data_IF_931532935451
#
_entry.id   IF_931532935451
#
_cell.length_a   1.000
_cell.length_b   1.000
_cell.length_c   1.000
_cell.angle_alpha   90.00
_cell.angle_beta   90.00
_cell.angle_gamma   90.00
#
_symmetry.space_group_name_H-M   'P 1'
#
loop_
_entity.id
_entity.type
_entity.pdbx_description
1 polymer ?
#
# COMPACT_ATOMS: atom_id res chain seq x y z
N UNK A 1 4.98 3.56 -7.93
CA UNK A 1 4.39 2.33 -6.50
C UNK A 1 2.97 1.69 -6.71
N UNK A 2 2.38 2.80 -6.57
CA UNK A 2 0.89 2.75 -6.08
C UNK A 2 0.17 2.12 -7.34
N UNK A 3 0.34 2.90 -8.39
CA UNK A 3 -0.26 2.50 -9.86
C UNK A 3 0.22 0.82 -10.15
N UNK A 4 1.12 0.42 -10.63
CA UNK A 4 2.05 -0.93 -11.13
C UNK A 4 2.05 -1.84 -10.32
N UNK A 5 3.05 -1.30 -9.01
CA UNK A 5 3.49 -1.67 -8.00
C UNK A 5 2.56 -2.97 -7.18
N UNK A 6 1.13 -2.18 -6.45
CA UNK A 6 0.34 -2.68 -5.72
C UNK A 6 -0.91 -3.56 -7.10
N UNK A 7 -1.08 -2.48 -7.69
CA UNK A 7 -2.00 -2.93 -8.82
C UNK A 7 -1.27 -4.20 -9.72
N UNK A 8 -0.24 -4.10 -10.24
CA UNK A 8 -0.05 -6.26 -10.38
C UNK A 8 -0.03 -6.94 -9.73
N UNK A 9 0.74 -6.36 -8.30
CA UNK A 9 0.83 -7.52 -7.24
C UNK A 9 -0.11 -8.30 -6.60
N UNK A 10 -1.79 -7.75 -6.45
CA UNK A 10 -2.67 -7.98 -6.69
C UNK A 10 -3.44 -8.71 -7.53
N UNK A 11 -2.85 -9.08 -8.89
CA UNK A 11 -3.27 -9.52 -9.61
C UNK A 11 -3.25 -11.20 -9.70
N UNK A 12 -2.64 -11.67 -8.28
CA UNK A 12 -2.48 -13.43 -8.32
C UNK A 12 -3.61 -14.07 -8.52
N UNK A 13 -4.73 -13.67 -7.65
CA UNK A 13 -5.76 -14.20 -8.12
C UNK A 13 -6.35 -14.48 -9.48
N UNK A 14 -6.97 -15.49 -9.67
CA UNK A 14 -6.77 -16.11 -11.00
C UNK A 14 -7.68 -15.63 -11.64
N UNK A 15 -9.13 -15.37 -11.39
CA UNK A 15 -10.01 -14.77 -11.73
C UNK A 15 -10.82 -13.62 -11.05
N UNK A 16 -9.58 -12.54 -11.41
CA UNK A 16 -9.95 -11.60 -10.54
C UNK A 16 -8.79 -10.15 -10.87
N UNK A 17 -7.94 -10.61 -12.17
CA UNK A 17 -6.92 -9.78 -12.37
C UNK A 17 -7.65 -8.18 -12.83
N UNK A 18 -8.36 -8.57 -14.03
CA UNK A 18 -9.02 -6.96 -14.34
C UNK A 18 -9.40 -6.46 -13.02
N UNK A 19 -10.06 -6.54 -12.32
CA UNK A 19 -10.59 -5.85 -10.64
C UNK A 19 -9.43 -5.41 -10.05
N UNK A 20 -8.39 -6.28 -9.80
CA UNK A 20 -7.35 -6.21 -9.35
C UNK A 20 -6.42 -4.75 -9.63
N UNK A 21 -6.35 -4.51 -10.96
CA UNK A 21 -5.67 -3.54 -11.59
C UNK A 21 -6.90 -2.27 -11.72
N UNK A 22 -8.34 -2.70 -12.06
CA UNK A 22 -9.04 -1.62 -12.66
C UNK A 22 -9.28 -0.71 -11.03
N UNK A 23 -9.86 -1.60 -10.30
CA UNK A 23 -10.34 -1.45 -8.78
C UNK A 23 -8.98 -0.38 -8.35
N UNK A 24 -7.75 -0.79 -8.39
CA UNK A 24 -6.61 -0.32 -7.90
C UNK A 24 -6.36 1.13 -8.36
N UNK A 25 -6.66 1.00 -10.16
CA UNK A 25 -6.29 2.30 -10.61
C UNK A 25 -7.74 3.31 -9.65
N UNK A 26 -8.71 2.81 -9.87
CA UNK A 26 -9.82 3.62 -9.25
C UNK A 26 -9.82 4.54 -7.85
N UNK A 27 -9.46 3.47 -6.68
CA UNK A 27 -9.20 3.55 -5.40
C UNK A 27 -7.89 4.61 -5.81
N UNK A 28 -7.03 4.93 -6.59
CA UNK A 28 -5.80 5.55 -6.68
C UNK A 28 -6.14 6.58 -6.88
N UNK A 29 -6.77 6.95 -7.87
CA UNK A 29 -7.28 7.99 -9.00
C UNK A 29 -8.38 8.78 -8.33
N UNK A 30 -9.20 8.28 -7.58
CA UNK A 30 -9.63 9.08 -6.44
C UNK A 30 -9.11 9.29 -4.89
N UNK A 31 -8.38 8.82 -4.34
CA UNK A 31 -7.30 8.67 -3.59
C UNK A 31 -6.13 9.79 -3.19
N UNK A 32 -5.20 10.19 -4.32
CA UNK A 32 -4.41 10.87 -4.67
C UNK A 32 -5.21 12.54 -4.59
N UNK A 33 -6.54 12.25 -5.36
CA UNK A 33 -7.17 13.86 -5.37
C UNK A 33 -7.74 14.43 -3.84
N UNK A 34 -7.93 13.33 -3.10
CA UNK A 34 -9.19 13.29 -1.76
C UNK A 34 -7.65 13.42 -0.82
N UNK A 35 -6.46 12.64 -0.71
CA UNK A 35 -5.69 12.93 -0.11
C UNK A 35 -4.56 14.46 0.07
N UNK A 36 -4.92 14.90 -1.46
CA UNK A 36 -4.70 15.97 -1.73
C UNK A 36 -5.18 17.65 -1.44
N UNK A 37 -6.49 17.23 -0.68
CA UNK A 37 -6.88 17.89 -0.25
C UNK A 37 -7.16 18.04 1.34
N UNK A 38 -7.03 16.30 2.17
CA UNK A 38 -7.22 16.36 3.20
C UNK A 38 -5.87 16.69 3.81
N UNK A 39 -4.79 16.31 3.40
CA UNK A 39 -3.39 16.71 3.88
C UNK A 39 -2.82 18.20 3.57
N UNK A 40 -3.69 18.69 2.78
CA UNK A 40 -3.69 20.27 2.65
C UNK A 40 -4.40 21.03 3.38
N UNK A 41 -5.06 20.66 3.88
CA UNK A 41 -6.17 21.28 5.12
C UNK A 41 -5.31 21.37 6.48
N UNK A 42 -4.60 20.05 6.53
CA UNK A 42 -3.48 20.11 8.14
C UNK A 42 -2.57 20.72 7.94
N UNK A 43 -1.47 20.93 6.67
CA UNK A 43 -0.33 21.06 6.96
C UNK A 43 -0.07 21.87 5.72
N UNK A 44 -1.37 22.63 4.15
CA UNK A 44 -0.91 23.79 3.29
C UNK A 44 -1.85 24.57 2.97
N UNK A 45 -2.79 24.86 4.10
CA UNK A 45 -3.59 25.90 4.61
C UNK A 45 -3.51 27.24 4.94
N UNK A 46 -2.85 27.82 3.86
CA UNK A 46 -2.82 28.87 4.01
C UNK A 46 -3.20 30.05 3.38
N UNK A 47 -3.78 31.40 3.63
CA UNK A 47 -4.92 32.36 3.46
C UNK A 47 -5.69 31.63 2.59
N UNK A 48 -6.69 30.72 2.83
CA UNK A 48 -7.31 30.08 2.29
C UNK A 48 -7.39 29.13 1.22
N UNK A 49 -6.16 29.11 1.09
CA UNK A 49 -5.62 28.49 0.01
C UNK A 49 -5.08 26.73 0.28
N UNK A 50 -4.90 25.43 -0.40
CA UNK A 50 -4.18 24.93 -0.60
C UNK A 50 -3.46 24.98 -1.41
N UNK A 51 -1.93 25.24 -1.35
CA UNK A 51 -0.96 25.32 -2.37
C UNK A 51 0.23 23.70 -2.76
N UNK A 52 -0.58 23.44 -4.07
CA UNK A 52 0.15 21.97 -4.69
C UNK A 52 1.47 21.80 -4.90
N UNK A 53 2.15 20.92 -4.45
CA UNK A 53 3.35 21.09 -5.12
C UNK A 53 3.89 19.52 -5.54
N UNK A 54 5.26 19.39 -5.61
CA UNK A 54 5.81 18.17 -5.74
C UNK A 54 5.62 17.27 -4.48
N UNK A 55 5.85 17.37 -3.59
CA UNK A 55 5.72 16.87 -2.06
C UNK A 55 4.52 16.93 -1.52
N UNK A 56 3.50 17.83 -2.16
CA UNK A 56 2.17 17.69 -1.59
C UNK A 56 1.73 16.18 -2.26
N UNK A 57 2.22 16.21 -3.85
CA UNK A 57 1.53 14.63 -4.16
C UNK A 57 2.09 13.67 -3.62
N UNK A 58 3.95 13.63 -3.73
CA UNK A 58 4.56 12.39 -2.98
C UNK A 58 3.48 12.00 -1.71
N UNK A 59 3.23 12.82 -1.22
CA UNK A 59 2.01 12.54 0.63
C UNK A 59 0.89 12.05 0.19
N UNK A 60 -0.05 12.39 -0.65
CA UNK A 60 -1.03 12.48 -1.66
C UNK A 60 -0.48 10.52 -2.16
N UNK A 61 0.26 10.58 -2.97
CA UNK A 61 0.55 8.97 -3.35
C UNK A 61 1.12 7.97 -1.62
N UNK A 62 1.33 8.56 -1.00
CA UNK A 62 1.67 7.95 0.36
C UNK A 62 0.38 7.57 1.15
N UNK A 63 -0.60 8.05 1.18
CA UNK A 63 -1.79 7.98 1.79
C UNK A 63 -2.88 7.23 0.95
N UNK A 64 -2.48 7.55 -0.44
CA UNK A 64 -3.17 6.32 -1.18
C UNK A 64 -2.96 4.80 -0.93
N UNK A 65 -1.03 4.58 -0.64
CA UNK A 65 -0.71 3.32 -0.44
C UNK A 65 -1.22 2.81 0.71
N UNK A 66 -1.54 3.72 1.47
CA UNK A 66 -2.18 2.95 2.85
C UNK A 66 -3.29 2.62 2.24
N UNK A 67 -4.35 3.16 1.87
CA UNK A 67 -5.51 2.40 0.96
C UNK A 67 -5.50 1.09 0.20
N UNK A 68 -4.16 1.16 -0.49
CA UNK A 68 -4.18 0.06 -1.39
C UNK A 68 -3.83 -1.14 -0.76
N UNK A 69 -2.86 -0.81 0.61
CA UNK A 69 -2.67 -1.84 1.77
C UNK A 69 -4.08 -2.21 2.38
N UNK A 70 -5.03 -1.70 2.69
CA UNK A 70 -6.10 -1.84 3.18
C UNK A 70 -7.08 -2.64 2.11
N UNK A 71 -7.06 -2.17 0.85
CA UNK A 71 -7.77 -2.85 -0.46
C UNK A 71 -7.00 -4.51 -0.44
N UNK A 72 -6.07 -4.70 -0.07
CA UNK A 72 -5.21 -6.08 -0.12
C UNK A 72 -6.43 -7.66 1.21
N UNK A 73 -6.50 -6.26 1.86
CA UNK A 73 -7.11 -7.42 3.10
C UNK A 73 -8.86 -7.72 2.20
N UNK A 74 -9.29 -6.77 1.83
CA UNK A 74 -10.82 -7.52 1.06
C UNK A 74 -10.93 -7.26 -0.86
N UNK A 75 -9.58 -7.86 -1.24
CA UNK A 75 -9.67 -8.02 -2.38
C UNK A 75 -10.41 -9.01 -2.50
N UNK A 76 -11.05 -9.10 -3.99
CA UNK A 76 -12.35 -10.19 -4.49
C UNK A 76 -13.71 -9.93 -3.29
N UNK A 77 -13.94 -9.42 -2.16
CA UNK A 77 -14.75 -9.50 -1.75
C UNK A 77 -15.57 -8.11 -0.98
N UNK A 78 -15.59 -7.09 -2.61
CA UNK A 78 -16.02 -5.92 -2.11
C UNK A 78 -16.11 -5.13 -3.66
N UNK A 79 -17.45 -3.89 -3.62
CA UNK A 79 -17.81 -3.29 -5.34
C UNK A 79 -16.83 -2.21 -5.03
N UNK A 80 -16.64 -1.59 -6.31
CA UNK A 80 -16.15 -0.57 -7.00
C UNK A 80 -16.53 0.19 -5.98
N UNK A 81 -18.03 0.74 -5.49
CA UNK A 81 -18.83 1.61 -4.75
C UNK A 81 -18.17 1.30 -3.47
N UNK A 82 -17.87 0.58 -2.73
CA UNK A 82 -17.32 -0.03 -1.37
C UNK A 82 -16.10 0.57 -0.87
N UNK A 83 -15.40 0.84 -2.73
CA UNK A 83 -14.06 0.79 -2.45
C UNK A 83 -13.47 2.36 -2.60
N UNK A 84 -14.61 3.08 -3.31
CA UNK A 84 -14.81 4.27 -2.95
C UNK A 84 -15.29 5.09 -1.92
N UNK A 85 -16.00 4.30 -1.11
CA UNK A 85 -16.62 4.67 0.31
C UNK A 85 -15.91 4.59 1.51
N UNK A 86 -14.71 3.45 0.98
CA UNK A 86 -13.22 3.30 1.78
C UNK A 86 -12.42 4.31 1.87
N UNK A 87 -12.32 4.36 0.57
CA UNK A 87 -11.44 5.10 0.39
C UNK A 87 -11.92 6.84 1.10
N UNK A 88 -12.65 7.49 0.75
CA UNK A 88 -12.85 8.13 1.53
C UNK A 88 -12.80 8.79 2.61
N UNK A 89 -13.31 7.54 3.65
CA UNK A 89 -13.08 7.94 5.08
C UNK A 89 -11.65 7.35 5.45
N UNK A 90 -10.86 6.49 4.85
CA UNK A 90 -9.46 6.25 4.86
C UNK A 90 -8.49 7.00 4.88
N UNK A 91 -8.75 7.72 3.64
CA UNK A 91 -8.00 8.68 3.82
C UNK A 91 -8.04 10.08 4.73
N UNK A 92 -9.41 10.22 5.08
CA UNK A 92 -9.60 11.33 5.96
C UNK A 92 -9.00 11.26 7.45
N UNK A 93 -8.95 9.29 7.94
CA UNK A 93 -8.46 9.30 8.93
C UNK A 93 -6.62 9.03 8.79
N UNK A 94 -6.43 8.84 7.78
CA UNK A 94 -5.20 8.57 7.52
C UNK A 94 -4.70 10.35 8.02
N UNK A 95 -5.09 11.45 7.31
CA UNK A 95 -4.31 12.16 7.35
C UNK A 95 -4.65 13.46 8.10
N UNK A 96 -5.79 12.63 9.65
CA UNK A 96 -5.87 13.04 11.53
C UNK A 96 -4.96 12.34 11.64
N UNK A 97 -4.87 11.19 11.27
CA UNK A 97 -3.65 10.35 12.25
C UNK A 97 -2.21 11.01 12.07
N UNK A 98 -2.04 11.04 10.78
CA UNK A 98 -0.74 11.57 10.57
C UNK A 98 -0.29 12.67 10.93
N UNK A 99 -1.30 13.65 10.97
CA UNK A 99 -0.90 15.20 11.63
C UNK A 99 -0.96 14.88 13.13
N UNK A 100 -1.48 14.30 14.02
CA UNK A 100 -1.24 13.78 15.21
C UNK A 100 0.14 13.36 15.69
N UNK A 101 0.78 12.06 14.83
CA UNK A 101 1.75 11.42 14.77
C UNK A 101 3.06 12.17 14.28
N UNK A 102 2.78 13.03 13.50
CA UNK A 102 4.09 13.82 12.76
C UNK A 102 4.23 14.95 13.50
N UNK A 103 3.13 15.58 14.01
CA UNK A 103 3.31 17.14 14.11
C UNK A 103 2.90 17.62 15.91
N UNK A 104 1.86 16.75 16.14
CA UNK A 104 1.43 16.87 17.63
C UNK A 104 2.67 15.82 18.35
N UNK A 105 2.47 14.74 18.11
CA UNK A 105 3.76 13.69 18.86
C UNK A 105 5.18 13.65 18.88
N UNK A 106 5.46 14.21 17.48
CA UNK A 106 6.99 14.25 16.60
C UNK A 106 7.24 13.75 16.33
N UNK A 107 7.07 12.28 16.26
CA UNK A 107 7.46 11.08 15.98
C UNK A 107 7.92 11.00 14.30
N UNK A 108 8.89 10.40 14.30
CA UNK A 108 9.73 10.41 12.46
C UNK A 108 9.16 8.88 11.90
N UNK A 109 8.49 9.56 10.66
CA UNK A 109 8.50 8.18 10.07
C UNK A 109 8.23 7.95 8.50
N UNK A 110 9.53 8.59 8.00
CA UNK A 110 9.69 8.96 6.86
C UNK A 110 9.33 8.27 5.78
N UNK A 111 9.25 6.54 6.18
CA UNK A 111 9.26 5.09 5.05
C UNK A 111 7.47 5.08 5.54
N UNK A 112 6.83 5.58 6.65
CA UNK A 112 5.56 5.27 6.39
C UNK A 112 5.04 4.00 7.88
N UNK A 113 6.33 3.41 8.20
CA UNK A 113 5.97 2.16 9.19
C UNK A 113 4.34 2.02 9.81
N UNK A 114 4.41 3.08 10.16
CA UNK A 114 3.46 3.85 11.26
C UNK A 114 2.17 3.77 11.02
N UNK A 115 2.45 5.34 9.90
CA UNK A 115 1.52 6.11 9.20
C UNK A 115 1.10 5.38 8.23
N UNK A 116 1.44 4.93 7.47
CA UNK A 116 1.27 3.56 6.10
C UNK A 116 1.00 2.54 6.42
N UNK A 117 1.99 1.27 6.76
CA UNK A 117 1.42 0.11 6.54
C UNK A 117 0.89 -0.19 7.70
N UNK A 118 1.19 0.24 8.76
CA UNK A 118 0.68 -0.34 10.69
C UNK A 118 -0.93 -0.03 10.20
N UNK A 119 -1.28 1.16 9.79
CA UNK A 119 -2.42 2.30 9.90
C UNK A 119 -3.08 0.95 8.50
N UNK A 120 -2.98 1.30 7.54
CA UNK A 120 -3.99 0.24 6.56
C UNK A 120 -3.17 -1.09 6.52
N UNK A 121 -3.12 -1.51 7.20
CA UNK A 121 -3.10 -3.35 7.34
C UNK A 121 -4.22 -3.23 8.50
N UNK A 122 -4.02 -2.51 9.61
CA UNK A 122 -5.09 -2.65 11.07
C UNK A 122 -6.59 -2.25 10.30
N UNK A 123 -6.57 -1.32 9.35
CA UNK A 123 -7.22 -1.10 8.99
C UNK A 123 -8.43 -1.46 8.00
N UNK A 124 -7.55 -2.02 6.77
CA UNK A 124 -7.98 -3.29 6.09
C UNK A 124 -8.62 -4.42 6.61
N UNK A 125 -8.04 -4.90 8.21
CA UNK A 125 -8.05 -6.18 8.39
C UNK A 125 -9.73 -5.93 9.22
N UNK A 126 -9.93 -4.29 10.07
CA UNK A 126 -10.90 -4.40 10.57
C UNK A 126 -11.87 -4.38 9.73
N UNK A 127 -11.87 -3.70 8.63
CA UNK A 127 -13.23 -3.48 7.73
C UNK A 127 -13.44 -5.11 7.11
N UNK A 128 -12.07 -5.97 7.19
CA UNK A 128 -12.32 -7.36 6.86
C UNK A 128 -13.39 -8.35 7.22
N UNK A 129 -12.98 -7.74 8.54
CA UNK A 129 -13.78 -8.55 9.97
C UNK A 129 -15.32 -7.91 10.37
N UNK A 130 -15.32 -6.68 9.89
CA UNK A 130 -16.61 -6.04 9.54
C UNK A 130 -17.71 -6.69 8.61
N UNK A 131 -17.22 -6.55 7.46
CA UNK A 131 -17.75 -7.51 6.43
C UNK A 131 -17.19 -8.97 6.01
N UNK A 132 -17.11 -9.38 7.40
CA UNK A 132 -17.62 -10.96 7.29
C UNK A 132 -18.61 -11.80 6.63
N UNK A 133 -18.10 -12.96 5.98
CA UNK A 133 -19.07 -13.58 5.25
C UNK A 133 -19.14 -14.95 5.57
N UNK A 134 -20.03 -15.88 5.57
CA UNK A 134 -20.48 -17.21 6.56
C UNK A 134 -19.74 -17.72 5.92
N UNK A 135 -20.40 -17.40 4.53
CA UNK A 135 -20.53 -18.47 3.19
C UNK A 135 -19.38 -17.94 2.23
N UNK A 136 -17.97 -17.68 2.81
CA UNK A 136 -17.28 -17.19 1.71
C UNK A 136 -16.21 -18.61 1.12
N UNK A 137 -16.57 -19.85 1.83
CA UNK A 137 -15.71 -21.65 1.53
C UNK A 137 -16.52 -21.54 0.17
N UNK A 138 -17.39 -21.15 -0.40
CA UNK A 138 -17.96 -20.96 -1.29
C UNK A 138 -17.44 -20.77 -2.75
N UNK A 139 -16.37 -19.59 -2.33
CA UNK A 139 -15.75 -19.09 -3.50
C UNK A 139 -14.44 -19.56 -3.87
N UNK A 140 -13.58 -20.57 -2.27
CA UNK A 140 -12.42 -21.02 -2.28
C UNK A 140 -11.48 -21.65 -3.29
N UNK A 141 -12.41 -22.35 -4.60
CA UNK A 141 -11.90 -22.32 -5.57
C UNK A 141 -11.22 -21.83 -6.50
N UNK A 142 -11.80 -19.95 -6.02
CA UNK A 142 -11.66 -19.01 -7.06
C UNK A 142 -10.12 -18.05 -6.46
N UNK A 143 -10.11 -18.41 -4.91
CA UNK A 143 -8.90 -17.81 -3.87
C UNK A 143 -7.55 -18.71 -4.27
N UNK A 144 -7.11 -18.50 -5.43
CA UNK A 144 -5.93 -18.99 -5.93
C UNK A 144 -5.51 -18.33 -6.62
N UNK A 145 -4.29 -18.82 -7.75
CA UNK A 145 -3.27 -18.36 -8.63
C UNK A 145 -2.92 -19.38 -9.95
N UNK A 146 -2.66 -18.85 -10.71
CA UNK A 146 -2.50 -19.92 -12.07
C UNK A 146 -1.18 -19.63 -12.73
N UNK A 147 -0.25 -20.23 -13.34
CA UNK A 147 1.27 -19.77 -13.52
C UNK A 147 1.04 -18.00 -14.05
N UNK A 148 0.04 -18.07 -15.06
CA UNK A 148 0.55 -16.65 -15.86
C UNK A 148 -0.30 -15.22 -15.02
N UNK A 149 -0.69 -15.51 -13.25
CA UNK A 149 -1.23 -14.60 -12.55
C UNK A 149 -0.43 -14.42 -11.75
N UNK A 150 0.68 -15.23 -11.49
CA UNK A 150 1.97 -15.16 -10.80
C UNK A 150 2.65 -14.19 -11.22
N UNK A 151 3.19 -14.64 -12.36
CA UNK A 151 3.93 -14.16 -13.46
C UNK A 151 3.80 -12.52 -13.54
N UNK A 152 2.29 -12.37 -13.84
CA UNK A 152 1.69 -10.81 -13.44
C UNK A 152 1.74 -10.56 -11.84
N UNK A 153 1.89 -11.16 -11.37
CA UNK A 153 1.83 -10.70 -9.89
C UNK A 153 3.54 -10.18 -9.30
N UNK A 154 4.45 -10.81 -10.05
CA UNK A 154 6.21 -10.85 -10.38
C UNK A 154 6.09 -9.22 -10.73
N UNK A 155 5.38 -9.11 -11.88
CA UNK A 155 5.52 -7.46 -12.31
C UNK A 155 5.65 -6.43 -10.91
N UNK A 156 4.44 -6.39 -9.82
CA UNK A 156 4.13 -5.91 -8.77
C UNK A 156 5.18 -5.67 -8.18
N UNK A 157 5.85 -7.30 -7.46
CA UNK A 157 6.59 -7.28 -6.38
C UNK A 157 8.07 -7.39 -7.35
N UNK A 158 8.60 -6.65 -8.42
CA UNK A 158 9.87 -6.23 -8.98
C UNK A 158 9.89 -4.77 -8.90
N UNK A 159 8.72 -4.77 -9.22
CA UNK A 159 8.53 -2.58 -9.39
C UNK A 159 8.12 -2.31 -7.83
N UNK A 160 7.48 -3.12 -7.47
CA UNK A 160 7.55 -2.52 -5.55
C UNK A 160 8.92 -2.49 -5.11
N UNK A 161 9.20 -3.66 -5.06
CA UNK A 161 11.24 -3.85 -4.41
C UNK A 161 12.22 -2.70 -5.21
N UNK A 162 12.27 -3.01 -6.82
CA UNK A 162 13.46 -2.05 -7.11
C UNK A 162 13.02 -0.14 -6.66
N UNK A 163 11.80 0.66 -6.87
CA UNK A 163 11.56 1.42 -5.78
C UNK A 163 11.24 1.77 -4.59
N UNK A 164 10.83 0.47 -3.35
CA UNK A 164 11.27 0.51 -2.09
C UNK A 164 12.31 1.87 -1.80
N UNK A 165 13.16 1.76 -2.38
CA UNK A 165 14.23 2.90 -1.75
C UNK A 165 14.08 4.46 -1.51
N UNK A 166 13.64 4.50 -3.13
CA UNK A 166 12.92 5.78 -3.19
C UNK A 166 11.57 6.20 -2.49
N UNK A 167 10.87 5.50 -2.38
CA UNK A 167 9.73 5.43 -1.18
C UNK A 167 9.82 6.10 0.33
N UNK A 168 11.09 5.16 0.71
CA UNK A 168 11.15 5.58 1.87
C UNK A 168 12.16 6.52 2.39
N UNK A 169 12.91 7.01 1.25
CA UNK A 169 13.78 8.49 0.79
C UNK A 169 13.16 9.63 0.39
N UNK A 170 11.77 9.40 0.41
CA UNK A 170 10.81 10.67 -0.61
C UNK A 170 11.19 11.88 0.63
N UNK A 171 10.81 11.31 1.39
CA UNK A 171 10.26 12.82 2.55
C UNK A 171 11.78 12.57 3.76
N UNK A 172 12.58 12.29 3.44
CA UNK A 172 13.57 12.37 4.67
C UNK A 172 14.25 13.58 4.21
N UNK A 173 15.16 14.21 5.31
CA UNK A 173 16.11 15.31 4.77
C UNK A 173 17.27 15.18 3.81
N UNK A 174 17.20 16.16 2.99
CA UNK A 174 18.20 16.18 1.81
C UNK A 174 19.66 16.23 2.17
N UNK A 175 20.72 15.33 1.63
CA UNK A 175 21.74 14.76 1.35
C UNK A 175 22.11 13.63 2.29
N UNK A 176 22.94 13.64 3.62
CA UNK A 176 23.33 12.18 4.64
C UNK A 176 22.20 11.26 4.71
N UNK A 177 21.19 12.48 5.42
CA UNK A 177 20.07 11.31 5.68
C UNK A 177 19.53 10.25 4.56
N UNK A 178 18.83 11.40 3.36
CA UNK A 178 18.10 10.86 2.28
C UNK A 178 19.19 9.57 1.59
N UNK A 179 20.03 9.97 1.62
CA UNK A 179 21.82 8.73 1.00
C UNK A 179 21.39 7.39 1.48
N UNK A 180 21.51 7.56 2.79
CA UNK A 180 21.58 6.51 4.12
C UNK A 180 20.36 5.44 4.20
N UNK A 181 19.27 6.49 3.68
CA UNK A 181 17.88 5.74 3.99
C UNK A 181 17.44 4.83 2.68
N UNK A 182 18.36 5.54 1.42
CA UNK A 182 18.15 4.87 0.07
C UNK A 182 18.88 3.41 0.41
N UNK A 183 20.15 3.27 0.77
CA UNK A 183 21.00 2.37 1.13
C UNK A 183 20.70 0.99 1.79
N UNK A 184 20.53 1.89 3.20
CA UNK A 184 19.70 0.75 3.75
C UNK A 184 18.67 -0.02 3.58
N UNK A 185 17.55 0.47 3.12
CA UNK A 185 16.31 0.28 2.23
C UNK A 185 16.80 -0.86 1.09
N UNK A 186 18.02 -0.71 0.88
CA UNK A 186 18.27 -1.63 -0.56
C UNK A 186 19.02 -2.77 0.48
N UNK A 187 19.78 -2.62 1.34
CA UNK A 187 20.66 -4.05 1.98
C UNK A 187 19.30 -4.72 2.11
N UNK A 188 18.29 -4.33 3.38
CA UNK A 188 17.12 -4.55 3.89
C UNK A 188 16.37 -5.18 2.86
N UNK A 189 16.16 -4.53 1.93
CA UNK A 189 15.09 -5.81 0.83
C UNK A 189 15.90 -6.88 0.05
N UNK A 190 17.02 -6.98 -0.05
CA UNK A 190 18.19 -7.90 -0.55
C UNK A 190 18.29 -8.99 0.16
N UNK A 191 18.68 -8.46 2.10
CA UNK A 191 18.28 -9.69 3.05
C UNK A 191 17.29 -10.28 2.82
N UNK A 192 16.24 -9.21 3.37
CA UNK A 192 14.63 -9.92 3.14
C UNK A 192 14.37 -11.02 1.88
N UNK A 193 14.75 -10.86 0.80
CA UNK A 193 14.40 -11.84 -0.04
C UNK A 193 15.44 -12.79 -0.35
N UNK A 194 16.73 -13.27 0.25
CA UNK A 194 16.96 -14.40 1.06
C UNK A 194 16.98 -15.07 2.09
N UNK A 195 16.00 -13.99 2.86
CA UNK A 195 15.34 -15.09 4.07
C UNK A 195 14.24 -15.42 3.66
N UNK A 196 13.60 -14.73 3.00
CA UNK A 196 12.05 -15.24 2.63
C UNK A 196 12.17 -16.48 1.30
N UNK A 197 13.21 -16.85 0.93
CA UNK A 197 13.36 -17.95 -0.13
C UNK A 197 13.56 -19.18 0.92
N UNK A 198 14.47 -18.67 1.46
CA UNK A 198 15.31 -19.91 2.48
C UNK A 198 13.93 -19.91 3.52
N UNK A 199 13.50 -19.56 4.12
CA UNK A 199 12.15 -19.83 5.01
C UNK A 199 11.36 -20.78 4.44
N UNK A 200 10.68 -20.13 2.87
CA UNK A 200 9.67 -20.52 1.99
C UNK A 200 10.05 -22.11 1.53
N UNK A 201 11.44 -22.51 1.12
CA UNK A 201 11.77 -23.98 1.29
C UNK A 201 11.88 -24.68 2.00
N UNK A 202 12.46 -24.18 3.72
CA UNK A 202 12.05 -24.49 5.11
C UNK A 202 11.19 -25.28 5.96
N UNK A 203 10.11 -24.31 5.25
CA UNK A 203 8.81 -24.44 5.84
C UNK A 203 7.76 -25.00 4.86
N UNK A 204 8.38 -25.93 3.70
CA UNK A 204 7.90 -26.58 2.75
C UNK A 204 8.19 -27.99 2.78
N UNK A 205 7.54 -28.91 3.19
CA UNK A 205 7.56 -30.37 3.32
C UNK A 205 8.47 -30.77 2.27
N UNK A 206 8.28 -30.41 1.04
CA UNK A 206 9.14 -31.13 0.18
C UNK A 206 10.51 -30.18 -0.27
N UNK A 207 10.75 -28.69 0.34
CA UNK A 207 11.96 -27.95 -0.05
C UNK A 207 10.97 -27.09 -0.85
N UNK A 208 10.01 -27.71 -1.40
CA UNK A 208 9.98 -26.12 -2.75
C UNK A 208 9.76 -24.72 -2.45
N UNK A 209 9.79 -23.89 -3.32
CA UNK A 209 9.43 -22.51 -3.21
C UNK A 209 7.56 -22.59 -3.31
N UNK A 210 7.16 -21.56 -2.71
CA UNK A 210 5.88 -20.83 -2.66
C UNK A 210 5.88 -19.41 -3.66
N UNK A 211 5.15 -18.95 -4.44
CA UNK A 211 5.16 -17.86 -4.59
C UNK A 211 4.01 -17.08 -4.56
#
# INVERSE_FOLDING_TARGET
MIFIGFGFLMTFLKLYGFSSVAFNFLIAAFGLQWSTLIQGFFHGFHDGKIHVGIESMINADFCTGAVLISFGAILGKTSPVQLIVMTLFEVTLFGINEYIILNIVGAKDAGGSMTIHTFGAYFGLVVSRVLYRPHLEKSRNREGSVYHSDLFAMIGTIYLWMFWPSFNSAVTAHGDDQHRTVLNTYYSLAACTLATFAMSALLNGEGKLDM
#
